data_IF_794755020672
#
_entry.id   IF_794755020672
#
_cell.length_a   1.000
_cell.length_b   1.000
_cell.length_c   1.000
_cell.angle_alpha   90.00
_cell.angle_beta   90.00
_cell.angle_gamma   90.00
#
_symmetry.space_group_name_H-M   'P 1'
#
loop_
_entity.id
_entity.type
_entity.pdbx_description
1 polymer ?
#
# COMPACT_ATOMS: atom_id res chain seq x y z
N UNK A 1 6.98 25.52 17.50
CA UNK A 1 7.18 24.56 16.55
C UNK A 1 6.06 23.49 16.48
N UNK A 2 5.18 24.18 15.27
CA UNK A 2 4.13 23.81 14.99
C UNK A 2 3.93 23.28 13.49
N UNK A 3 5.27 23.13 12.89
CA UNK A 3 5.76 22.57 11.58
C UNK A 3 5.86 21.28 10.49
N UNK A 4 6.11 20.41 11.74
CA UNK A 4 5.87 18.85 11.21
C UNK A 4 4.77 18.40 12.31
N UNK A 5 3.08 18.65 11.58
CA UNK A 5 2.52 17.58 12.37
C UNK A 5 2.81 16.52 11.27
N UNK A 6 3.43 15.68 10.73
CA UNK A 6 3.74 14.92 9.84
C UNK A 6 2.02 14.36 9.99
N UNK A 7 1.62 14.02 8.73
CA UNK A 7 0.42 13.10 9.46
C UNK A 7 0.38 11.70 8.97
N UNK A 8 1.27 11.43 9.70
CA UNK A 8 1.73 9.67 10.04
C UNK A 8 0.50 8.91 10.16
N UNK A 9 -0.58 9.59 10.93
CA UNK A 9 -1.35 8.44 11.02
C UNK A 9 -2.04 8.64 9.68
N UNK A 10 -2.42 9.76 8.72
CA UNK A 10 -3.05 9.75 6.86
C UNK A 10 -1.89 8.68 6.51
N UNK A 11 -0.62 8.89 6.72
CA UNK A 11 0.36 8.08 5.68
C UNK A 11 -0.26 5.95 6.34
N UNK A 12 0.15 5.86 7.20
CA UNK A 12 -0.82 4.67 7.64
C UNK A 12 -2.04 3.93 7.11
N UNK A 13 -2.80 4.92 7.30
CA UNK A 13 -4.24 4.76 6.75
C UNK A 13 -4.30 4.67 5.18
N UNK A 14 -3.16 5.66 4.75
CA UNK A 14 -3.37 5.70 2.84
C UNK A 14 -2.56 3.77 2.64
N UNK A 15 -1.60 3.52 3.66
CA UNK A 15 -0.79 2.35 3.59
C UNK A 15 -1.61 1.31 3.82
N UNK A 16 -2.69 1.17 4.90
CA UNK A 16 -3.57 0.06 5.14
C UNK A 16 -4.74 0.41 3.97
N UNK A 17 -5.34 1.54 3.30
CA UNK A 17 -6.47 1.58 1.88
C UNK A 17 -5.24 1.09 0.81
N UNK A 18 -4.31 1.17 0.34
CA UNK A 18 -3.51 0.74 -0.21
C UNK A 18 -3.57 -1.17 0.09
N UNK A 19 -2.33 -1.14 0.41
CA UNK A 19 -2.80 -2.90 1.05
C UNK A 19 -4.15 -3.49 0.95
N UNK A 20 -4.95 -2.78 1.42
CA UNK A 20 -6.85 -3.82 0.96
C UNK A 20 -7.27 -3.40 -0.17
N UNK A 21 -7.02 -2.21 -0.87
CA UNK A 21 -7.28 -2.35 -2.44
C UNK A 21 -6.28 -3.53 -3.47
N UNK A 22 -4.83 -3.58 -2.95
CA UNK A 22 -4.68 -4.75 -3.71
C UNK A 22 -4.79 -6.22 -3.43
N UNK A 23 -5.47 -6.63 -1.99
CA UNK A 23 -6.21 -8.00 -1.81
C UNK A 23 -7.17 -7.85 -2.55
N UNK A 24 -7.73 -6.77 -2.82
CA UNK A 24 -9.24 -7.05 -3.19
C UNK A 24 -9.19 -7.04 -4.81
N UNK A 25 -8.24 -6.55 -5.61
CA UNK A 25 -8.24 -6.64 -6.50
C UNK A 25 -7.45 -8.37 -6.60
N UNK A 26 -6.12 -8.66 -6.28
CA UNK A 26 -6.28 -9.99 -6.27
C UNK A 26 -7.27 -11.25 -6.03
N UNK A 27 -7.99 -10.43 -5.19
CA UNK A 27 -9.36 -11.65 -4.72
C UNK A 27 -10.14 -11.95 -6.00
N UNK A 28 -10.12 -10.60 -6.89
CA UNK A 28 -11.14 -10.71 -8.02
C UNK A 28 -10.59 -12.02 -9.12
N UNK A 29 -9.55 -12.28 -8.71
CA UNK A 29 -9.29 -13.89 -9.56
C UNK A 29 -10.60 -14.70 -10.06
N UNK A 30 -10.58 -15.22 -10.98
CA UNK A 30 -11.51 -16.85 -11.41
C UNK A 30 -13.24 -15.68 -11.83
N UNK A 31 -13.56 -14.52 -11.35
CA UNK A 31 -14.62 -13.89 -11.93
C UNK A 31 -15.17 -13.70 -13.20
N UNK A 32 -13.85 -14.02 -14.19
CA UNK A 32 -13.66 -13.66 -15.78
C UNK A 32 -13.51 -15.10 -16.28
N UNK A 33 -14.16 -15.99 -15.55
CA UNK A 33 -14.47 -17.38 -16.21
C UNK A 33 -15.59 -17.41 -17.05
N UNK A 34 -15.50 -17.40 -18.52
CA UNK A 34 -16.99 -18.11 -19.34
C UNK A 34 -16.88 -19.76 -19.75
N UNK A 35 -17.70 -20.46 -19.53
CA UNK A 35 -17.94 -21.55 -19.96
C UNK A 35 -17.98 -21.24 -21.88
N UNK A 36 -17.20 -22.14 -22.62
CA UNK A 36 -16.60 -22.22 -23.82
C UNK A 36 -17.96 -22.49 -24.77
N UNK A 37 -18.76 -23.31 -23.79
CA UNK A 37 -20.03 -24.13 -24.80
C UNK A 37 -20.94 -23.04 -24.81
N UNK A 38 -20.72 -21.65 -24.13
CA UNK A 38 -21.59 -21.11 -24.40
C UNK A 38 -21.65 -19.61 -25.53
N UNK A 39 -19.81 -19.31 -26.01
CA UNK A 39 -19.33 -18.87 -27.22
C UNK A 39 -19.34 -19.92 -28.40
N UNK A 40 -20.76 -19.12 -29.33
CA UNK A 40 -20.91 -20.16 -30.49
C UNK A 40 -19.54 -19.79 -31.70
N UNK A 41 -18.90 -19.31 -31.82
CA UNK A 41 -17.29 -18.80 -32.83
C UNK A 41 -16.38 -18.87 -32.14
N UNK A 42 -15.36 -20.01 -32.96
CA UNK A 42 -13.90 -20.00 -32.28
C UNK A 42 -13.47 -18.29 -31.89
N UNK A 43 -13.51 -17.31 -32.86
CA UNK A 43 -12.84 -16.10 -33.10
C UNK A 43 -13.50 -15.58 -31.71
N UNK A 44 -14.71 -15.67 -31.46
CA UNK A 44 -15.28 -15.01 -30.21
C UNK A 44 -14.36 -15.94 -28.37
N UNK A 45 -14.19 -16.89 -28.82
CA UNK A 45 -13.51 -17.80 -27.77
C UNK A 45 -12.14 -17.39 -27.82
N UNK A 46 -11.39 -17.19 -28.28
CA UNK A 46 -10.12 -16.39 -29.00
C UNK A 46 -10.07 -14.92 -28.03
N UNK A 47 -11.08 -14.62 -28.19
CA UNK A 47 -11.18 -13.15 -28.60
C UNK A 47 -11.41 -13.09 -26.76
N UNK A 48 -12.07 -13.80 -26.30
CA UNK A 48 -12.19 -13.68 -24.74
C UNK A 48 -11.07 -14.26 -23.94
N UNK A 49 -10.22 -15.16 -24.73
CA UNK A 49 -9.29 -15.77 -24.01
C UNK A 49 -7.83 -15.19 -23.74
N UNK A 50 -8.05 -14.36 -24.61
CA UNK A 50 -6.82 -12.94 -24.81
C UNK A 50 -7.25 -11.77 -24.01
N UNK A 51 -8.62 -11.39 -24.07
CA UNK A 51 -9.19 -10.60 -23.08
C UNK A 51 -8.77 -10.98 -21.46
N UNK A 52 -9.29 -12.64 -21.24
CA UNK A 52 -9.34 -12.75 -19.94
C UNK A 52 -7.38 -12.64 -19.34
N UNK A 53 -6.52 -12.96 -19.82
CA UNK A 53 -5.07 -13.24 -19.56
C UNK A 53 -4.81 -12.05 -19.91
N UNK A 54 -4.98 -10.77 -20.52
CA UNK A 54 -4.75 -9.41 -20.70
C UNK A 54 -5.15 -8.95 -19.34
N UNK A 55 -6.56 -8.85 -18.99
CA UNK A 55 -6.93 -8.77 -17.92
C UNK A 55 -6.42 -9.21 -16.37
N UNK A 56 -6.04 -10.26 -16.20
CA UNK A 56 -5.54 -11.22 -15.14
C UNK A 56 -3.71 -10.42 -15.18
N UNK A 57 -2.98 -10.15 -16.01
CA UNK A 57 -2.20 -9.64 -16.04
C UNK A 57 -1.85 -8.30 -15.52
N UNK A 58 -2.92 -7.37 -16.06
CA UNK A 58 -2.69 -5.90 -15.89
C UNK A 58 -3.10 -5.83 -14.13
N UNK A 59 -4.35 -6.76 -13.54
CA UNK A 59 -4.97 -6.80 -12.48
C UNK A 59 -3.62 -6.56 -11.33
N UNK A 60 -3.00 -8.25 -12.00
CA UNK A 60 -1.86 -8.34 -10.85
C UNK A 60 -0.83 -7.25 -10.70
N UNK A 61 -0.36 -6.96 -11.89
CA UNK A 61 0.61 -5.71 -12.31
C UNK A 61 -0.17 -4.40 -11.44
N UNK A 62 -1.42 -4.06 -11.81
CA UNK A 62 -1.49 -3.56 -10.45
C UNK A 62 -1.74 -3.23 -9.18
N UNK A 63 -2.25 -4.27 -8.65
CA UNK A 63 -2.31 -4.97 -6.99
C UNK A 63 -0.97 -5.28 -6.60
N UNK A 64 -0.05 -5.61 -7.52
CA UNK A 64 1.58 -5.33 -6.45
C UNK A 64 1.99 -3.76 -6.84
N UNK A 65 1.54 -2.66 -7.75
CA UNK A 65 2.23 -1.34 -7.35
C UNK A 65 1.76 -0.84 -6.50
N UNK A 66 0.26 -1.09 -6.33
CA UNK A 66 -0.49 -0.77 -5.06
C UNK A 66 -0.07 -1.62 -3.83
N UNK A 67 0.27 -2.25 -3.37
CA UNK A 67 1.56 -3.31 -2.49
C UNK A 67 2.67 -2.25 -2.02
N UNK A 68 3.39 -2.20 -3.09
CA UNK A 68 4.58 -1.31 -3.16
C UNK A 68 4.41 0.16 -2.25
N UNK A 69 3.14 0.60 -3.10
CA UNK A 69 2.79 2.16 -2.34
C UNK A 69 2.36 1.91 -1.10
N UNK A 70 1.82 1.35 -0.81
CA UNK A 70 1.23 0.60 0.67
C UNK A 70 2.12 0.62 1.81
N UNK A 71 3.06 -0.16 1.28
CA UNK A 71 4.26 -0.40 2.25
C UNK A 71 5.07 0.68 2.41
N UNK A 72 5.46 1.55 1.19
CA UNK A 72 5.95 2.90 1.17
C UNK A 72 5.75 4.05 2.23
N UNK A 73 4.16 3.93 2.19
CA UNK A 73 3.48 5.28 2.80
C UNK A 73 3.56 4.58 4.28
N UNK A 74 4.35 3.14 4.55
CA UNK A 74 3.68 2.86 6.00
C UNK A 74 4.99 2.73 6.35
N UNK A 75 5.98 2.62 6.02
CA UNK A 75 7.48 2.87 6.41
C UNK A 75 8.13 4.19 6.33
N UNK A 76 7.69 5.01 5.47
CA UNK A 76 7.61 6.60 5.72
C UNK A 76 6.91 7.15 7.08
N UNK A 77 5.86 6.54 7.25
CA UNK A 77 4.92 6.91 8.88
C UNK A 77 6.50 6.60 10.08
N UNK A 78 6.37 5.25 9.70
CA UNK A 78 7.52 4.74 10.81
C UNK A 78 8.43 5.78 11.31
N UNK A 79 9.37 5.52 9.61
CA UNK A 79 10.54 6.33 9.79
C UNK A 79 10.61 8.16 10.79
N UNK A 80 9.21 8.59 10.48
CA UNK A 80 8.76 10.01 10.75
C UNK A 80 9.04 9.57 12.32
N UNK A 81 7.52 8.71 13.05
CA UNK A 81 7.50 8.72 14.40
C UNK A 81 8.81 8.21 15.12
N UNK A 82 9.94 7.39 14.06
CA UNK A 82 11.10 6.92 14.68
C UNK A 82 12.25 7.96 15.28
N UNK A 83 11.70 8.89 14.32
CA UNK A 83 12.72 10.52 14.33
C UNK A 83 12.65 11.16 15.29
N UNK A 84 11.17 11.42 15.77
CA UNK A 84 10.39 12.19 16.58
C UNK A 84 10.84 11.16 17.94
N UNK A 85 10.83 10.30 18.27
CA UNK A 85 10.72 9.64 19.16
C UNK A 85 12.54 9.54 19.72
N UNK A 86 13.05 9.82 18.49
CA UNK A 86 15.01 9.48 19.19
C UNK A 86 14.90 11.21 19.70
N UNK A 87 14.31 12.15 18.69
CA UNK A 87 14.67 13.88 19.06
C UNK A 87 13.94 13.80 20.74
N UNK A 88 12.89 13.33 21.22
CA UNK A 88 12.22 13.84 22.52
C UNK A 88 13.04 12.55 23.47
N UNK A 89 13.79 11.59 22.85
CA UNK A 89 14.40 11.24 23.85
C UNK A 89 15.77 12.02 24.24
N UNK A 90 16.34 12.17 23.35
CA UNK A 90 17.63 13.25 23.04
C UNK A 90 17.76 14.76 23.99
N UNK A 91 16.10 15.42 23.78
CA UNK A 91 15.54 16.50 24.25
C UNK A 91 15.52 16.44 26.27
N UNK A 92 14.99 15.10 26.31
CA UNK A 92 14.66 14.40 27.76
C UNK A 92 16.18 14.22 28.51
N UNK A 93 17.42 13.46 27.88
CA UNK A 93 18.26 13.49 28.35
C UNK A 93 18.94 15.04 28.82
N UNK A 94 18.49 15.93 27.49
CA UNK A 94 19.04 17.35 27.61
C UNK A 94 18.90 18.12 28.49
N UNK A 95 17.64 17.75 29.84
CA UNK A 95 17.24 18.38 30.64
C UNK A 95 17.50 18.02 31.78
N UNK A 96 17.45 16.80 31.64
CA UNK A 96 18.34 15.73 32.73
C UNK A 96 19.96 16.26 33.26
N UNK A 97 20.01 16.73 31.92
CA UNK A 97 21.74 17.35 32.33
C UNK A 97 21.67 18.64 32.49
N UNK A 98 20.98 19.23 32.28
CA UNK A 98 20.95 20.91 32.19
C UNK A 98 20.69 21.15 34.17
N UNK A 99 19.83 20.07 34.49
CA UNK A 99 19.16 19.88 35.89
C UNK A 99 20.17 19.76 37.22
N UNK A 100 21.33 18.53 36.40
CA UNK A 100 22.13 18.46 37.07
C UNK A 100 23.35 19.28 37.61
N UNK A 101 23.38 20.37 36.56
CA UNK A 101 24.42 21.59 36.94
C UNK A 101 24.31 22.62 37.82
N UNK A 102 24.63 23.04 39.03
CA UNK A 102 24.34 23.62 39.92
C UNK A 102 24.26 24.99 39.53
#
# INVERSE_FOLDING_TARGET
>A
MNDLQVATQELRDLGTRLTTLCDRLKSADGRASYGKEHLAHEDVVDAMDKFRKNWDDNRDHLADKLLKLGELATETANGFEEADEKLAAELVKAIKEAKKEP
#
